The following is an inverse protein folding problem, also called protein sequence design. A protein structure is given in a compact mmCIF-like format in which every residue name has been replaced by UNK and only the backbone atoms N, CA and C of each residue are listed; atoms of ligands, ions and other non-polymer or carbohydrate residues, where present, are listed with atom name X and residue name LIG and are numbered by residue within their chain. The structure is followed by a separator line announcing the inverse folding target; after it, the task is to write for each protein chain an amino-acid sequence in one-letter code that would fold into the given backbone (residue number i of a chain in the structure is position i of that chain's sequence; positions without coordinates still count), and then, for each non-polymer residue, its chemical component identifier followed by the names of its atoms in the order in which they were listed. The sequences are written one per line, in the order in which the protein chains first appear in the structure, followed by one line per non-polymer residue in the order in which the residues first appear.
data_IF_625591830443
#
_entry.id   IF_625591830443
#
_cell.length_a   1.000
_cell.length_b   1.000
_cell.length_c   1.000
_cell.angle_alpha   90.00
_cell.angle_beta   90.00
_cell.angle_gamma   90.00
#
_symmetry.space_group_name_H-M   'P 1'
#
loop_
_entity.id
_entity.type
_entity.pdbx_description
1 polymer ?
#
# COMPACT_ATOMS: atom_id res chain seq x y z
N UNK A 1 -14.20 6.54 -8.86
CA UNK A 1 -13.33 5.25 -8.93
C UNK A 1 -12.85 5.24 -7.43
N UNK A 2 -13.30 4.12 -6.63
CA UNK A 2 -13.42 2.76 -5.44
C UNK A 2 -11.50 2.92 -5.74
N UNK A 3 -11.15 2.88 -4.33
CA UNK A 3 -9.54 2.73 -4.39
C UNK A 3 -9.07 1.14 -4.95
N UNK A 4 -9.77 0.31 -4.59
CA UNK A 4 -9.54 -0.85 -5.04
C UNK A 4 -9.25 -0.74 -6.49
N UNK A 5 -9.94 -0.03 -7.16
CA UNK A 5 -9.80 0.16 -8.69
C UNK A 5 -8.51 0.44 -9.40
N UNK A 6 -8.22 1.31 -8.39
CA UNK A 6 -7.13 1.96 -8.47
C UNK A 6 -5.95 1.23 -8.39
N UNK A 7 -5.72 0.53 -7.30
CA UNK A 7 -4.38 -0.43 -7.21
C UNK A 7 -4.54 -1.84 -8.32
N UNK A 8 -5.76 -2.01 -8.59
CA UNK A 8 -6.13 -3.36 -9.37
C UNK A 8 -5.30 -2.76 -11.01
N UNK A 9 -5.77 -1.17 -11.41
CA UNK A 9 -5.10 -0.85 -12.21
C UNK A 9 -3.73 -1.15 -12.41
N UNK A 10 -2.74 0.27 -11.30
CA UNK A 10 -1.68 -0.09 -11.33
C UNK A 10 -0.58 -1.48 -11.21
N UNK A 11 -1.39 -2.66 -10.69
CA UNK A 11 -1.24 -4.19 -10.83
C UNK A 11 -0.87 -4.67 -12.04
N UNK A 12 -1.67 -4.18 -12.97
CA UNK A 12 -1.58 -4.46 -14.32
C UNK A 12 -0.10 -3.94 -14.96
N UNK A 13 0.25 -2.57 -14.43
CA UNK A 13 1.87 -2.60 -15.09
C UNK A 13 2.83 -3.37 -14.35
N UNK A 14 2.59 -3.14 -13.05
CA UNK A 14 3.64 -3.89 -12.25
C UNK A 14 3.32 -4.26 -10.50
N UNK A 15 3.92 -5.48 -10.22
CA UNK A 15 3.61 -5.59 -8.94
C UNK A 15 4.51 -5.13 -8.18
N UNK A 16 5.18 -4.33 -8.39
CA UNK A 16 5.76 -3.54 -7.42
C UNK A 16 5.56 -2.34 -7.32
N UNK A 17 4.50 -1.81 -6.57
CA UNK A 17 3.20 -0.79 -6.62
C UNK A 17 3.89 0.25 -5.36
N UNK A 18 4.04 1.50 -5.14
CA UNK A 18 4.16 2.47 -3.48
C UNK A 18 2.58 3.11 -3.04
N UNK A 19 1.97 3.08 -2.65
CA UNK A 19 0.88 3.67 -2.14
C UNK A 19 1.33 4.77 -0.93
N UNK A 20 1.30 6.00 -1.04
CA UNK A 20 1.10 7.12 -0.06
C UNK A 20 -0.55 7.70 -0.07
N UNK A 21 -0.96 7.12 1.71
CA UNK A 21 -2.47 6.92 1.96
C UNK A 21 -1.96 8.15 3.10
N UNK A 22 -3.36 8.13 3.74
CA UNK A 22 -3.78 9.10 4.59
C UNK A 22 -3.91 8.16 6.05
N UNK A 23 -3.11 8.74 6.97
CA UNK A 23 -3.08 8.03 8.49
C UNK A 23 -4.39 7.17 9.13
N UNK A 24 -5.07 7.70 8.74
CA UNK A 24 -6.48 6.89 9.07
C UNK A 24 -7.32 6.18 8.11
N UNK A 25 -6.41 5.65 7.60
CA UNK A 25 -7.10 4.43 6.38
C UNK A 25 -6.84 2.74 7.20
N UNK A 26 -7.74 2.45 6.78
CA UNK A 26 -7.77 1.20 7.28
C UNK A 26 -6.72 -0.02 7.32
N UNK A 27 -6.14 -0.28 8.05
CA UNK A 27 -4.58 -1.09 7.81
C UNK A 27 -5.77 -2.58 7.25
N UNK A 28 -6.83 -3.15 7.31
CA UNK A 28 -7.10 -4.07 7.28
C UNK A 28 -7.78 -4.22 5.68
N UNK A 29 -7.94 -2.87 5.55
CA UNK A 29 -8.30 -2.65 3.84
C UNK A 29 -7.30 -3.01 3.21
N UNK A 30 -6.14 -2.15 3.58
CA UNK A 30 -4.45 -2.53 2.80
C UNK A 30 -3.75 -3.69 3.08
N UNK A 31 -4.19 -4.16 3.76
CA UNK A 31 -3.92 -6.06 3.58
C UNK A 31 -4.61 -6.65 2.31
N UNK A 32 -5.73 -6.41 2.30
CA UNK A 32 -6.80 -7.11 1.91
C UNK A 32 -6.33 -6.68 0.18
N UNK A 33 -5.45 -5.47 0.37
CA UNK A 33 -4.84 -4.95 -1.52
C UNK A 33 -3.79 -6.15 -1.86
N UNK A 34 -3.38 -6.69 -0.84
CA UNK A 34 -2.43 -7.33 -1.46
C UNK A 34 -2.59 -8.70 -1.50
N UNK A 35 -3.71 -9.18 -1.40
CA UNK A 35 -4.86 -10.78 -1.50
C UNK A 35 -5.26 -10.57 -3.09
N UNK A 36 -5.73 -9.35 -3.72
CA UNK A 36 -6.18 -9.44 -5.02
C UNK A 36 -4.69 -9.94 -5.92
N UNK A 37 -3.49 -10.30 -5.75
CA UNK A 37 -2.44 -10.42 -6.61
C UNK A 37 -2.53 -12.13 -6.75
N UNK A 38 -2.16 -12.93 -7.36
CA UNK A 38 -1.73 -14.04 -7.23
C UNK A 38 -0.18 -14.26 -7.94
N UNK A 39 0.83 -14.85 -7.09
CA UNK A 39 0.65 -14.37 -5.62
C UNK A 39 0.27 -13.54 -5.19
N UNK A 40 -0.52 -13.76 -3.84
CA UNK A 40 -0.07 -12.30 -2.83
C UNK A 40 1.26 -11.62 -2.82
N UNK A 41 0.92 -10.43 -2.55
CA UNK A 41 2.12 -9.14 -2.56
C UNK A 41 2.37 -9.59 -1.04
N UNK A 42 3.75 -9.36 -1.08
CA UNK A 42 4.57 -8.93 0.42
C UNK A 42 4.49 -7.01 0.42
N UNK A 43 4.02 -6.99 1.73
CA UNK A 43 3.85 -5.40 1.78
C UNK A 43 4.44 -4.61 3.30
N UNK A 44 4.48 -3.70 2.99
CA UNK A 44 5.72 -2.80 4.21
C UNK A 44 4.88 -1.56 4.44
N UNK A 45 4.44 -0.91 5.37
CA UNK A 45 4.27 0.20 6.10
C UNK A 45 5.19 0.40 6.68
N UNK A 46 5.36 2.19 6.08
CA UNK A 46 6.15 3.21 6.42
C UNK A 46 5.13 4.01 7.43
N UNK A 47 5.52 5.05 8.60
CA UNK A 47 4.54 5.64 9.17
C UNK A 47 5.92 6.81 8.79
N UNK A 48 4.50 8.30 8.24
CA UNK A 48 5.14 9.03 7.85
C UNK A 48 4.79 10.20 8.79
N UNK A 49 5.98 10.54 9.77
CA UNK A 49 5.53 11.12 11.12
C UNK A 49 6.80 12.92 10.87
N UNK A 50 5.86 13.99 10.68
CA UNK A 50 6.29 15.15 11.40
C UNK A 50 5.94 15.80 12.70
N UNK A 51 7.34 16.09 13.12
CA UNK A 51 7.31 16.83 14.75
C UNK A 51 6.83 15.45 15.41
N UNK A 52 7.06 14.56 15.80
CA UNK A 52 6.36 12.99 16.44
C UNK A 52 4.57 12.98 16.35
N UNK A 53 4.40 13.82 15.21
CA UNK A 53 2.89 13.11 14.63
C UNK A 53 2.60 12.35 13.70
N UNK A 54 2.23 11.53 13.45
CA UNK A 54 1.57 10.91 12.20
C UNK A 54 0.60 11.55 11.17
N UNK A 55 1.63 11.69 10.32
CA UNK A 55 0.40 12.13 8.94
C UNK A 55 0.08 11.47 8.13
N UNK A 56 0.54 10.74 7.48
CA UNK A 56 0.30 9.40 6.65
C UNK A 56 1.28 8.07 7.01
N UNK A 57 1.04 7.28 6.05
CA UNK A 57 1.64 5.64 5.43
C UNK A 57 2.02 6.02 4.47
N UNK A 58 3.04 5.14 3.49
CA UNK A 58 3.14 4.26 2.61
C UNK A 58 3.58 3.29 3.11
N UNK A 59 2.59 2.63 2.07
CA UNK A 59 2.68 0.88 1.55
C UNK A 59 3.56 0.82 0.25
N UNK A 60 4.29 0.18 0.86
CA UNK A 60 5.04 -0.78 -0.51
C UNK A 60 4.65 -2.15 -0.60
N UNK A 61 4.38 -2.87 -2.06
CA UNK A 61 3.67 -3.67 -2.44
C UNK A 61 5.10 -4.42 -3.56
N UNK A 62 5.02 -5.50 -3.11
CA UNK A 62 6.19 -6.77 -4.20
C UNK A 62 6.97 -6.72 -3.48
N UNK A 63 8.12 -6.36 -4.30
CA UNK A 63 9.61 -6.44 -4.74
C UNK A 63 10.25 -5.38 -4.33
N UNK A 64 9.11 -3.99 -3.94
CA UNK A 64 9.34 -2.45 -3.57
C UNK A 64 9.35 -2.24 -2.17
N UNK A 65 9.67 -3.71 -1.30
CA UNK A 65 9.80 -3.69 0.17
C UNK A 65 11.35 -3.78 0.07
N UNK A 66 11.94 -3.24 1.63
CA UNK A 66 13.29 -2.63 1.80
C UNK A 66 13.36 -3.51 3.10
N UNK A 67 14.15 -5.13 2.88
CA UNK A 67 14.14 -5.91 3.77
C UNK A 67 15.32 -5.98 3.96
#
# INVERSE_FOLDING_TARGET
MHRHSLFQVAQKITSNTIMYLPKNVDLLEVEQLSWLSSPPLDIEIEENTVRGKLKAITVYFGDATIT
#
